data_IF_870337950875
#
_entry.id   IF_870337950875
#
_cell.length_a   1.000
_cell.length_b   1.000
_cell.length_c   1.000
_cell.angle_alpha   90.00
_cell.angle_beta   90.00
_cell.angle_gamma   90.00
#
_symmetry.space_group_name_H-M   'P 1'
#
loop_
_entity.id
_entity.type
_entity.pdbx_description
1 polymer ?
#
# COMPACT_ATOMS: atom_id res chain seq x y z
N UNK A 1 -5.81 -19.60 -1.40
CA UNK A 1 -5.46 -19.06 -0.04
C UNK A 1 -5.91 -17.39 0.26
N UNK A 2 -6.50 -16.41 -0.96
CA UNK A 2 -7.25 -15.57 -1.19
C UNK A 2 -8.29 -15.07 -0.55
N UNK A 3 -8.96 -16.49 -0.24
CA UNK A 3 -10.48 -16.89 -0.25
C UNK A 3 -10.82 -16.43 1.17
N UNK A 4 -10.27 -16.53 1.98
CA UNK A 4 -10.14 -16.13 3.44
C UNK A 4 -10.21 -14.77 3.65
N UNK A 5 -10.91 -14.14 4.52
CA UNK A 5 -11.15 -12.67 4.96
C UNK A 5 -9.77 -12.66 6.35
N UNK A 6 -9.65 -13.84 6.80
CA UNK A 6 -9.01 -13.95 8.25
C UNK A 6 -7.17 -14.15 7.75
N UNK A 7 -7.45 -14.35 6.36
CA UNK A 7 -5.84 -14.53 5.61
C UNK A 7 -5.58 -13.20 4.95
N UNK A 8 -6.63 -12.84 4.27
CA UNK A 8 -6.39 -11.59 3.40
C UNK A 8 -6.23 -10.32 4.74
N UNK A 9 -6.61 -10.31 6.06
CA UNK A 9 -6.02 -9.79 6.71
C UNK A 9 -4.74 -10.12 7.97
N UNK A 10 -4.11 -11.30 7.77
CA UNK A 10 -2.97 -11.49 8.21
C UNK A 10 -1.81 -10.86 7.52
N UNK A 11 -1.87 -11.02 6.42
CA UNK A 11 -1.07 -10.96 4.98
C UNK A 11 -1.31 -9.13 5.14
N UNK A 12 -2.13 -8.41 5.38
CA UNK A 12 -2.16 -7.05 5.58
C UNK A 12 -1.55 -6.84 6.77
N UNK A 13 -1.87 -7.18 7.80
CA UNK A 13 -1.19 -6.91 9.59
C UNK A 13 0.36 -7.15 9.00
N UNK A 14 0.77 -7.98 8.47
CA UNK A 14 2.04 -8.39 8.23
C UNK A 14 3.16 -7.37 7.28
N UNK A 15 1.86 -6.37 6.62
CA UNK A 15 2.91 -5.41 5.63
C UNK A 15 2.74 -4.65 6.71
N UNK A 16 1.55 -3.69 7.27
CA UNK A 16 1.90 -2.51 8.10
C UNK A 16 2.55 -2.16 8.81
N UNK A 17 3.23 -4.07 9.53
CA UNK A 17 4.93 -3.79 10.45
C UNK A 17 5.71 -3.03 9.73
N UNK A 18 6.19 -3.45 8.54
CA UNK A 18 7.77 -2.70 7.93
C UNK A 18 7.28 -1.12 7.79
N UNK A 19 5.52 -1.34 7.16
CA UNK A 19 5.39 0.42 6.70
C UNK A 19 5.32 1.21 8.01
N UNK A 20 4.83 0.31 9.06
CA UNK A 20 5.32 1.22 10.55
C UNK A 20 6.86 1.74 10.60
N UNK A 21 7.33 0.82 10.54
CA UNK A 21 8.96 0.76 11.00
C UNK A 21 9.50 2.07 9.73
N UNK A 22 9.01 1.94 8.54
CA UNK A 22 9.84 2.37 7.69
C UNK A 22 9.48 4.18 7.93
N UNK A 23 7.99 4.40 8.70
CA UNK A 23 7.73 5.91 8.65
C UNK A 23 8.40 6.38 10.16
N UNK A 24 8.89 5.02 10.95
CA UNK A 24 9.81 5.54 12.06
C UNK A 24 11.13 5.70 11.67
N UNK A 25 11.87 5.13 11.06
CA UNK A 25 13.06 5.21 10.63
C UNK A 25 13.31 6.52 9.68
N UNK A 26 12.46 6.63 8.42
CA UNK A 26 13.06 7.67 7.78
C UNK A 26 12.44 9.02 8.04
N UNK A 27 11.41 8.78 9.20
CA UNK A 27 11.11 10.22 9.69
C UNK A 27 12.12 10.89 10.89
N UNK A 28 12.96 9.88 11.57
CA UNK A 28 14.35 10.37 12.16
C UNK A 28 15.28 11.20 11.09
N UNK A 29 15.44 10.40 10.00
CA UNK A 29 16.64 10.45 9.28
C UNK A 29 16.46 11.56 8.51
N UNK A 30 14.83 12.04 8.10
CA UNK A 30 14.74 13.28 7.41
C UNK A 30 15.05 14.41 8.38
N UNK A 31 16.13 15.35 7.42
CA UNK A 31 16.60 16.44 7.88
C UNK A 31 17.95 15.93 9.15
N UNK A 32 18.45 15.32 9.06
CA UNK A 32 19.63 14.84 10.15
C UNK A 32 20.79 14.62 9.10
N UNK A 33 20.27 13.57 8.04
CA UNK A 33 21.17 12.98 7.32
C UNK A 33 21.19 14.01 5.96
N UNK A 34 22.64 14.01 5.58
CA UNK A 34 22.74 14.95 4.16
C UNK A 34 22.88 13.62 3.25
N UNK A 35 22.53 12.83 3.12
CA UNK A 35 22.68 11.74 1.85
C UNK A 35 20.86 11.05 2.18
N UNK A 36 20.26 11.11 1.42
CA UNK A 36 18.56 10.86 1.61
C UNK A 36 18.57 9.65 0.71
N UNK A 37 19.90 8.97 -0.07
CA UNK A 37 19.25 7.68 -0.67
C UNK A 37 19.05 6.56 -0.45
N UNK A 38 19.43 6.24 1.04
CA UNK A 38 18.97 5.21 2.40
C UNK A 38 17.64 5.13 2.84
N UNK A 39 17.55 6.51 2.86
CA UNK A 39 15.48 7.03 3.07
C UNK A 39 14.87 6.44 1.77
N UNK A 40 15.12 7.07 0.62
CA UNK A 40 14.86 7.00 -0.83
C UNK A 40 14.39 5.19 -1.38
N UNK A 41 15.11 4.87 -0.85
CA UNK A 41 15.42 3.33 -1.26
C UNK A 41 14.12 2.67 -0.52
N UNK A 42 14.20 3.10 0.83
CA UNK A 42 13.46 2.22 2.13
C UNK A 42 11.73 2.72 1.47
N UNK A 43 11.82 3.93 0.71
CA UNK A 43 9.99 4.32 0.66
C UNK A 43 9.76 3.84 -0.69
N UNK A 44 10.84 3.85 -1.60
CA UNK A 44 10.64 3.25 -2.61
C UNK A 44 9.92 1.35 -2.69
N UNK A 45 10.62 0.89 -1.55
CA UNK A 45 10.82 -0.42 -1.52
C UNK A 45 9.44 -0.98 -0.91
N UNK A 46 9.15 -0.12 0.55
CA UNK A 46 7.45 0.24 0.79
C UNK A 46 6.30 0.44 -0.35
N UNK A 47 6.31 1.34 -1.03
CA UNK A 47 5.70 1.87 -2.53
C UNK A 47 5.25 0.42 -3.27
N UNK A 48 6.34 -0.28 -3.41
CA UNK A 48 6.45 -1.70 -4.26
C UNK A 48 5.56 -2.26 -3.65
N UNK A 49 5.43 -2.65 -2.22
CA UNK A 49 5.35 -3.44 -1.73
C UNK A 49 3.71 -3.21 -1.25
N UNK A 50 3.21 -1.90 -1.05
CA UNK A 50 2.25 -1.06 -1.57
C UNK A 50 1.16 -1.68 -2.58
N UNK A 51 1.48 -1.28 -3.62
CA UNK A 51 1.51 -1.81 -4.98
C UNK A 51 1.40 -3.03 -5.81
N UNK A 52 2.50 -4.06 -4.92
CA UNK A 52 1.97 -5.38 -5.06
C UNK A 52 0.65 -6.29 -4.35
N UNK A 53 0.60 -5.90 -3.38
CA UNK A 53 -0.61 -5.95 -2.45
C UNK A 53 -1.97 -5.32 -2.91
N UNK A 54 -2.27 -4.27 -3.26
CA UNK A 54 -2.81 -3.24 -3.95
C UNK A 54 -3.46 -4.13 -4.84
N UNK A 55 -2.45 -4.42 -5.59
CA UNK A 55 -3.20 -5.20 -7.02
C UNK A 55 -3.99 -6.23 -6.80
N UNK A 56 -3.01 -7.42 -6.03
CA UNK A 56 -3.87 -8.21 -5.30
C UNK A 56 -5.13 -8.24 -4.76
N UNK A 57 -5.17 -7.19 -3.62
CA UNK A 57 -6.33 -6.84 -3.37
C UNK A 57 -7.58 -6.70 -4.65
N UNK A 58 -7.07 -5.39 -5.49
CA UNK A 58 -7.98 -5.10 -6.58
C UNK A 58 -8.72 -5.73 -7.36
N UNK A 59 -7.65 -7.04 -7.54
CA UNK A 59 -7.89 -8.48 -8.26
C UNK A 59 -8.26 -9.63 -7.72
N UNK A 60 -8.77 -9.15 -6.68
CA UNK A 60 -9.46 -10.18 -6.13
C UNK A 60 -10.43 -10.97 -6.58
N UNK A 61 -11.28 -10.86 -7.42
CA UNK A 61 -12.38 -10.82 -7.84
C UNK A 61 -12.24 -11.93 -9.27
N UNK A 62 -11.78 -11.53 -10.11
CA UNK A 62 -10.49 -11.71 -11.55
C UNK A 62 -10.00 -13.44 -10.61
N UNK A 63 -8.97 -13.38 -9.63
CA UNK A 63 -8.28 -14.32 -9.26
C UNK A 63 -9.22 -15.21 -9.68
N UNK A 64 -10.11 -15.12 -8.36
CA UNK A 64 -11.61 -15.70 -8.13
C UNK A 64 -11.78 -16.62 -9.49
N UNK A 65 -12.24 -15.91 -10.19
CA UNK A 65 -12.62 -16.36 -11.36
C UNK A 65 -11.93 -17.30 -12.07
N UNK A 66 -10.41 -16.88 -12.25
CA UNK A 66 -9.26 -17.81 -13.24
C UNK A 66 -9.06 -18.70 -12.33
N UNK A 67 -9.37 -19.13 -10.77
CA UNK A 67 -9.23 -20.68 -10.25
C UNK A 67 -11.20 -21.40 -10.17
N UNK A 68 -11.73 -20.43 -11.14
CA UNK A 68 -13.20 -21.31 -10.95
C UNK A 68 -13.51 -21.44 -9.14
N UNK A 69 -13.48 -20.60 -8.61
CA UNK A 69 -14.14 -20.26 -7.13
C UNK A 69 -15.65 -19.55 -6.89
N UNK A 70 -15.97 -19.14 -8.35
CA UNK A 70 -17.38 -18.34 -8.18
C UNK A 70 -18.39 -18.96 -8.56
N UNK A 71 -19.84 -18.65 -8.03
CA UNK A 71 -20.99 -19.37 -8.27
C UNK A 71 -20.94 -20.42 -7.02
N UNK A 72 -20.39 -20.23 -5.52
CA UNK A 72 -20.69 -21.13 -4.63
C UNK A 72 -21.82 -20.75 -4.08
N UNK A 73 -22.73 -21.76 -2.88
CA UNK A 73 -23.44 -21.16 -2.17
C UNK A 73 -23.31 -19.95 -1.09
N UNK A 74 -22.07 -19.34 -1.13
CA UNK A 74 -21.41 -17.86 -0.26
C UNK A 74 -20.88 -16.50 -1.26
N UNK A 75 -21.36 -16.97 -2.51
CA UNK A 75 -21.34 -15.95 -3.58
C UNK A 75 -21.46 -14.18 -2.94
N UNK A 76 -22.63 -14.24 -2.77
CA UNK A 76 -22.96 -12.82 -2.10
C UNK A 76 -22.01 -12.18 -0.97
N UNK A 77 -21.90 -13.02 -0.09
CA UNK A 77 -20.88 -12.90 0.73
C UNK A 77 -19.74 -12.52 0.09
N UNK A 78 -18.83 -13.50 -0.52
CA UNK A 78 -17.89 -13.61 -1.19
C UNK A 78 -17.60 -11.98 -2.28
N UNK A 79 -18.60 -12.06 -2.93
CA UNK A 79 -19.04 -10.68 -3.30
C UNK A 79 -18.51 -9.20 -3.03
N UNK A 80 -19.01 -9.62 -1.60
CA UNK A 80 -19.39 -8.06 -0.66
C UNK A 80 -17.77 -8.38 -0.37
N UNK A 81 -17.20 -9.17 -0.27
CA UNK A 81 -15.66 -9.35 0.15
C UNK A 81 -14.76 -8.99 -0.89
N UNK A 82 -14.77 -8.96 -2.33
CA UNK A 82 -14.43 -8.79 -3.19
C UNK A 82 -14.23 -7.00 -3.40
N UNK A 83 -15.52 -5.82 -3.27
CA UNK A 83 -15.83 -4.91 -3.40
C UNK A 83 -15.02 -4.59 -2.30
N UNK A 84 -15.12 -4.86 -0.45
CA UNK A 84 -14.06 -4.26 -0.25
C UNK A 84 -12.78 -4.04 -0.38
N UNK A 85 -11.97 -5.20 -0.68
CA UNK A 85 -10.50 -5.79 -1.17
C UNK A 85 -10.59 -4.95 -2.31
N UNK A 86 -11.66 -4.49 -3.43
CA UNK A 86 -11.47 -3.22 -4.85
C UNK A 86 -11.04 -2.20 -3.72
N UNK A 87 -12.24 -1.72 -3.33
CA UNK A 87 -11.70 -0.20 -2.71
C UNK A 87 -10.23 -0.24 -2.08
N UNK A 88 -10.22 -0.77 -0.96
CA UNK A 88 -8.68 -1.28 -0.29
C UNK A 88 -7.54 -1.13 -1.28
N UNK A 89 -7.81 -2.40 -2.13
CA UNK A 89 -6.73 -2.23 -2.96
C UNK A 89 -5.97 -1.03 -3.77
N UNK A 90 -7.16 -0.79 -4.60
CA UNK A 90 -7.02 0.96 -5.54
C UNK A 90 -6.30 1.76 -4.92
N UNK A 91 -7.04 1.93 -3.42
CA UNK A 91 -5.96 2.80 -2.41
C UNK A 91 -4.62 2.34 -2.34
N UNK A 92 -4.59 1.36 -1.78
CA UNK A 92 -2.91 0.89 -1.70
C UNK A 92 -2.20 1.05 -2.87
N UNK A 93 -2.54 0.65 -3.96
CA UNK A 93 -1.73 1.03 -5.15
C UNK A 93 -1.29 2.19 -5.85
N UNK A 94 -3.07 3.38 -5.33
CA UNK A 94 -2.74 4.67 -5.93
C UNK A 94 -1.57 5.77 -4.90
N UNK A 95 -1.41 5.01 -3.46
CA UNK A 95 -0.82 5.53 -2.77
C UNK A 95 0.68 5.12 -2.81
N UNK A 96 0.80 4.17 -2.86
CA UNK A 96 2.49 3.73 -3.38
C UNK A 96 2.40 4.00 -4.45
N UNK A 97 2.13 4.28 -5.69
CA UNK A 97 2.37 4.58 -6.74
C UNK A 97 2.83 6.18 -6.83
N UNK A 98 1.87 6.93 -5.78
CA UNK A 98 2.45 8.28 -5.45
C UNK A 98 3.63 8.77 -4.47
N UNK A 99 3.71 7.41 -3.91
CA UNK A 99 4.62 7.58 -2.79
C UNK A 99 6.25 7.24 -3.76
N UNK A 100 6.29 5.99 -4.87
CA UNK A 100 7.24 6.15 -5.70
C UNK A 100 7.33 7.02 -6.83
N UNK A 101 6.98 8.17 -7.39
CA UNK A 101 6.59 9.31 -8.22
C UNK A 101 7.53 10.26 -7.62
N UNK A 102 7.27 10.67 -6.28
CA UNK A 102 7.90 11.54 -5.34
C UNK A 102 9.45 10.96 -5.18
N UNK A 103 9.57 10.06 -4.96
CA UNK A 103 11.29 9.56 -5.13
C UNK A 103 12.00 9.25 -6.67
N UNK A 104 11.19 8.67 -7.32
CA UNK A 104 11.55 9.14 -8.69
C UNK A 104 12.00 10.64 -9.43
N UNK A 105 10.62 11.60 -9.13
CA UNK A 105 11.41 13.46 -9.31
C UNK A 105 12.67 13.14 -9.01
N UNK A 106 13.71 12.90 -7.56
CA UNK A 106 14.57 13.38 -7.42
C UNK A 106 15.45 12.51 -8.12
N UNK A 107 14.93 11.14 -8.69
CA UNK A 107 16.11 11.12 -9.62
C UNK A 107 16.42 10.86 -10.62
N UNK A 108 15.51 12.10 -10.87
CA UNK A 108 15.62 12.42 -12.55
C UNK A 108 17.00 13.68 -12.70
N UNK A 109 17.55 13.39 -13.77
CA UNK A 109 19.09 14.24 -13.67
C UNK A 109 18.71 16.16 -13.43
N UNK A 110 19.17 17.04 -13.14
CA UNK A 110 19.03 18.25 -12.97
C UNK A 110 19.19 18.73 -14.02
N UNK A 111 19.67 18.21 -15.49
CA UNK A 111 19.64 18.42 -16.15
C UNK A 111 18.18 18.51 -17.11
N UNK A 112 17.29 18.07 -16.52
CA UNK A 112 16.14 17.93 -17.18
C UNK A 112 14.95 18.56 -16.33
N UNK A 113 15.02 18.29 -14.59
CA UNK A 113 14.38 19.37 -14.08
C UNK A 113 15.31 19.14 -12.79
N UNK A 114 15.11 20.53 -12.57
CA UNK A 114 16.19 21.08 -10.93
C UNK A 114 15.64 20.68 -9.71
N UNK A 115 15.45 19.83 -9.49
CA UNK A 115 14.79 19.43 -8.18
C UNK A 115 15.99 19.96 -6.79
N UNK A 116 16.79 20.75 -6.76
CA UNK A 116 17.67 21.25 -6.15
C UNK A 116 17.19 22.09 -4.92
N UNK A 117 17.36 21.63 -3.62
CA UNK A 117 17.03 21.26 -2.42
C UNK A 117 15.73 21.43 -1.80
N UNK A 118 14.68 20.56 -2.79
CA UNK A 118 13.42 20.14 -2.59
C UNK A 118 13.30 18.79 -2.29
N UNK A 119 14.67 17.81 -2.57
CA UNK A 119 14.89 16.31 -2.24
C UNK A 119 14.23 15.93 -0.75
N UNK A 120 14.10 16.51 0.58
CA UNK A 120 13.62 16.28 1.62
C UNK A 120 12.17 16.31 1.50
N UNK A 121 12.05 17.58 0.85
CA UNK A 121 10.30 17.71 0.81
C UNK A 121 9.64 16.59 -0.26
N UNK A 122 10.35 16.10 -1.35
CA UNK A 122 9.80 15.14 -1.79
C UNK A 122 10.13 13.38 -1.23
N UNK A 123 10.89 13.43 -0.55
CA UNK A 123 10.98 12.44 0.52
C UNK A 123 10.05 12.40 1.69
N UNK A 124 10.13 13.69 2.56
CA UNK A 124 8.73 13.77 3.03
C UNK A 124 7.46 13.75 2.75
N UNK A 125 6.86 13.65 1.33
CA UNK A 125 5.45 13.82 0.76
C UNK A 125 5.69 11.99 0.36
N UNK A 126 6.68 11.38 -0.09
CA UNK A 126 6.18 10.16 -0.43
C UNK A 126 6.15 9.32 0.92
N UNK A 127 6.96 9.90 1.91
CA UNK A 127 6.49 9.14 3.65
C UNK A 127 5.22 9.35 4.05
N UNK A 128 4.26 10.70 3.85
CA UNK A 128 2.93 10.74 3.97
C UNK A 128 2.28 10.10 3.39
N UNK A 129 2.54 9.73 1.59
CA UNK A 129 1.84 8.59 1.21
C UNK A 129 2.01 7.37 2.41
N UNK A 130 2.66 7.05 2.62
CA UNK A 130 3.17 5.54 2.99
C UNK A 130 2.53 5.71 4.58
N UNK A 131 2.11 6.24 4.80
CA UNK A 131 1.86 7.20 6.04
C UNK A 131 0.22 7.25 6.21
N UNK A 132 -0.52 7.36 4.84
CA UNK A 132 -1.76 7.72 4.80
C UNK A 132 -1.90 5.64 4.32
N UNK A 133 -1.32 5.67 3.44
CA UNK A 133 -1.66 3.99 3.41
C UNK A 133 -1.13 3.33 4.56
N UNK A 134 -0.53 2.98 5.33
CA UNK A 134 -0.68 2.28 6.40
C UNK A 134 -1.73 2.20 7.69
N UNK A 135 -2.34 3.89 7.49
CA UNK A 135 -3.50 3.71 7.96
C UNK A 135 -4.86 3.32 7.41
N UNK A 136 -4.64 3.14 6.10
CA UNK A 136 -5.69 2.81 4.89
C UNK A 136 -5.59 1.14 5.39
N UNK A 137 -4.31 0.31 5.54
CA UNK A 137 -4.61 -0.86 5.40
C UNK A 137 -4.66 -1.38 6.96
N UNK A 138 -4.10 -0.69 8.41
CA UNK A 138 -4.87 -1.03 9.17
C UNK A 138 -6.47 -0.92 9.94
N UNK A 139 -6.79 -0.09 8.69
CA UNK A 139 -8.47 0.01 8.53
C UNK A 139 -9.04 -1.28 8.21
N UNK A 140 -8.22 -1.18 7.08
CA UNK A 140 -8.62 -2.68 6.24
C UNK A 140 -8.18 -4.02 7.21
N UNK A 141 -7.18 -4.18 7.74
CA UNK A 141 -7.36 -5.47 8.66
C UNK A 141 -8.52 -5.00 9.82
N UNK A 142 -8.63 -4.45 10.35
CA UNK A 142 -9.57 -4.20 11.15
C UNK A 142 -11.22 -4.71 10.58
N UNK A 143 -11.36 -4.21 9.32
CA UNK A 143 -12.41 -4.69 9.34
C UNK A 143 -12.43 -6.05 8.68
N UNK A 144 -11.44 -6.53 7.97
CA UNK A 144 -11.45 -8.22 7.74
C UNK A 144 -11.16 -9.16 8.92
N UNK A 145 -10.96 -8.72 10.13
CA UNK A 145 -11.46 -9.34 11.54
C UNK A 145 -12.38 -9.20 12.56
N UNK A 146 -12.71 -7.99 12.04
CA UNK A 146 -14.02 -7.15 13.75
C UNK A 146 -14.84 -6.58 12.45
N UNK A 147 -14.64 -5.78 11.78
CA UNK A 147 -16.14 -5.25 10.99
C UNK A 147 -16.55 -5.27 9.63
N UNK A 148 -16.04 -6.66 9.36
CA UNK A 148 -16.67 -6.95 7.87
C UNK A 148 -18.33 -7.30 8.15
N UNK A 149 -19.01 -6.44 7.43
CA UNK A 149 -20.28 -6.94 7.35
C UNK A 149 -20.78 -6.98 5.51
N UNK A 150 -21.40 -8.20 5.42
CA UNK A 150 -21.75 -8.28 4.18
C UNK A 150 -23.26 -7.00 3.88
N UNK A 151 -23.14 -6.21 2.94
CA UNK A 151 -24.10 -5.27 2.44
C UNK A 151 -24.94 -6.20 1.92
N UNK A 152 -26.44 -6.14 2.37
CA UNK A 152 -27.67 -7.14 1.84
C UNK A 152 -27.53 -6.45 0.12
#
# INVERSE_FOLDING_TARGET
>A
MLVSRYVIGAISLVIVFPMGITLLEVSRDLWKVPDLREPMEIVTGIGIIMIGWGVVLEERATLREIFGLRGGPDEAWESALDHTCHNYGVGQLVLGLMAEICIEMIKIPNTIIYTGEVDDFLVAAGLVFVGIGALLLVRHVLVMFFLFKPTH
#
